data_IF_058022036913
#
_entry.id   IF_058022036913
#
_cell.length_a   1.000
_cell.length_b   1.000
_cell.length_c   1.000
_cell.angle_alpha   90.00
_cell.angle_beta   90.00
_cell.angle_gamma   90.00
#
_symmetry.space_group_name_H-M   'P 1'
#
loop_
_entity.id
_entity.type
_entity.pdbx_description
1 polymer ?
#
# COMPACT_ATOMS: atom_id res chain seq x y z
N UNK A 1 3.43 16.78 -5.12
CA UNK A 1 3.60 16.30 -3.75
C UNK A 1 3.42 14.86 -3.32
N UNK A 2 4.25 13.91 -3.03
CA UNK A 2 4.27 12.79 -3.17
C UNK A 2 4.03 12.40 -1.46
N UNK A 3 3.27 11.22 -0.61
CA UNK A 3 3.08 11.52 0.54
C UNK A 3 3.46 10.20 0.87
N UNK A 4 5.18 9.90 0.73
CA UNK A 4 5.62 8.22 1.22
C UNK A 4 6.11 9.07 2.43
N UNK A 5 5.61 7.62 3.57
CA UNK A 5 6.15 8.50 5.19
C UNK A 5 7.08 7.45 5.46
N UNK A 6 8.56 8.22 6.10
CA UNK A 6 9.68 7.33 6.00
C UNK A 6 9.39 6.45 7.68
N UNK A 7 9.35 5.34 7.62
CA UNK A 7 9.36 4.33 9.23
C UNK A 7 9.84 5.11 10.05
N UNK A 8 10.53 6.32 10.41
CA UNK A 8 11.14 6.75 11.13
C UNK A 8 10.04 7.72 11.55
N UNK A 9 9.11 8.35 10.49
CA UNK A 9 8.40 9.33 10.78
C UNK A 9 6.47 8.71 11.49
N UNK A 10 6.48 7.43 11.12
CA UNK A 10 5.40 6.65 11.46
C UNK A 10 5.47 7.19 12.86
N UNK A 11 6.12 6.85 13.86
CA UNK A 11 5.77 7.27 15.31
C UNK A 11 5.54 8.30 16.07
N UNK A 12 5.66 9.50 14.96
CA UNK A 12 5.05 10.93 15.02
C UNK A 12 4.07 11.05 14.60
N UNK A 13 3.39 10.26 13.68
CA UNK A 13 2.21 10.76 13.47
C UNK A 13 0.86 10.13 14.16
N UNK A 14 -0.25 11.05 14.17
CA UNK A 14 -1.28 10.74 14.74
C UNK A 14 -1.90 9.26 14.68
N UNK A 15 -2.98 8.72 15.46
CA UNK A 15 -3.90 7.54 15.17
C UNK A 15 -4.85 8.31 15.32
N UNK A 16 -5.46 7.70 14.13
CA UNK A 16 -5.26 6.90 12.99
C UNK A 16 -4.06 7.78 11.75
N UNK A 17 -3.10 7.02 11.31
CA UNK A 17 -2.12 7.87 10.21
C UNK A 17 -3.08 8.23 9.29
N UNK A 18 -2.59 9.29 8.12
CA UNK A 18 -2.78 9.91 7.03
C UNK A 18 -3.54 8.89 6.30
N UNK A 19 -4.47 8.96 5.53
CA UNK A 19 -5.39 7.81 4.81
C UNK A 19 -4.70 8.07 3.51
N UNK A 20 -4.18 9.12 2.98
CA UNK A 20 -3.61 9.47 2.18
C UNK A 20 -2.39 9.33 1.85
N UNK A 21 -1.91 8.44 3.07
CA UNK A 21 -0.25 8.43 3.56
C UNK A 21 -0.02 6.79 2.12
N UNK A 22 1.46 6.52 1.64
CA UNK A 22 1.63 5.31 1.36
C UNK A 22 2.55 4.63 2.62
N UNK A 23 2.54 3.81 3.32
CA UNK A 23 3.02 2.85 4.47
C UNK A 23 3.98 1.33 3.76
N UNK A 24 3.75 1.10 2.13
CA UNK A 24 4.34 -0.14 1.93
C UNK A 24 5.78 -0.31 0.88
N UNK A 25 6.60 1.13 1.54
CA UNK A 25 7.79 1.56 0.77
C UNK A 25 8.43 0.28 1.51
N UNK A 26 9.37 -0.81 0.94
CA UNK A 26 10.32 -1.68 1.25
C UNK A 26 11.39 -1.15 2.05
N UNK A 27 11.69 -1.78 3.24
CA UNK A 27 13.18 -1.99 4.03
C UNK A 27 13.69 -3.12 3.99
N UNK A 28 15.28 -3.00 3.96
CA UNK A 28 15.62 -3.99 3.89
C UNK A 28 15.43 -5.31 5.29
N UNK A 29 15.34 -6.52 4.78
CA UNK A 29 15.38 -7.58 5.35
C UNK A 29 15.91 -7.67 6.97
N UNK A 30 17.14 -7.36 7.02
CA UNK A 30 18.00 -7.26 7.98
C UNK A 30 17.81 -5.84 9.46
N UNK A 31 17.34 -4.86 8.31
CA UNK A 31 16.45 -3.67 8.65
C UNK A 31 15.36 -3.68 9.95
N UNK A 32 14.42 -4.32 9.10
CA UNK A 32 13.02 -4.87 9.44
C UNK A 32 13.22 -5.54 11.09
N UNK A 33 14.32 -7.03 10.58
CA UNK A 33 14.00 -7.74 11.51
C UNK A 33 15.12 -7.06 13.10
N UNK A 34 15.95 -6.16 13.21
CA UNK A 34 16.62 -5.12 13.85
C UNK A 34 15.84 -4.15 14.61
N UNK A 35 14.67 -3.67 13.99
CA UNK A 35 13.90 -2.67 14.77
C UNK A 35 12.74 -3.54 15.04
N UNK A 36 12.28 -4.82 14.64
CA UNK A 36 11.42 -5.81 15.40
C UNK A 36 11.75 -5.74 16.35
N UNK A 37 13.06 -6.45 16.30
CA UNK A 37 13.38 -6.61 17.99
C UNK A 37 13.87 -5.77 19.19
N UNK A 38 14.02 -4.37 18.60
CA UNK A 38 14.17 -3.36 19.46
C UNK A 38 12.58 -2.37 20.09
N UNK A 39 11.52 -3.01 19.10
CA UNK A 39 9.72 -2.35 19.06
C UNK A 39 9.89 -2.59 20.60
N UNK A 40 8.96 -1.79 21.59
CA UNK A 40 8.54 -2.25 22.72
C UNK A 40 7.43 -3.20 22.33
N UNK A 41 6.85 -3.61 23.27
CA UNK A 41 5.62 -4.50 23.39
C UNK A 41 4.54 -3.38 23.40
N UNK A 42 3.50 -3.35 21.44
CA UNK A 42 2.82 -2.16 21.18
C UNK A 42 1.21 -2.79 22.04
N UNK A 43 1.29 -1.52 22.90
CA UNK A 43 -0.22 -1.93 23.34
C UNK A 43 -1.44 -1.32 22.55
N UNK A 44 -1.45 0.11 21.95
CA UNK A 44 -1.76 0.86 21.05
C UNK A 44 -2.19 -0.18 19.59
N UNK A 45 -3.23 0.51 19.06
CA UNK A 45 -3.10 0.30 17.74
C UNK A 45 -2.15 0.47 16.64
N UNK A 46 -1.84 1.66 16.59
CA UNK A 46 -0.70 2.07 15.72
C UNK A 46 0.42 1.64 16.07
N UNK A 47 1.20 1.17 17.45
CA UNK A 47 2.16 0.51 17.65
C UNK A 47 2.57 -1.13 17.02
N UNK A 48 1.12 -1.65 17.67
CA UNK A 48 0.59 -2.84 16.58
C UNK A 48 0.27 -2.76 15.34
N UNK A 49 0.32 -1.91 14.61
CA UNK A 49 0.35 -1.76 12.98
C UNK A 49 1.59 -1.33 13.02
N UNK A 50 2.63 -0.77 12.96
CA UNK A 50 4.08 -0.98 12.36
C UNK A 50 4.70 -2.06 13.38
N UNK A 51 4.14 -3.41 14.13
CA UNK A 51 5.11 -4.77 14.00
C UNK A 51 4.89 -4.98 13.00
N UNK A 52 3.71 -5.01 12.83
CA UNK A 52 2.82 -5.98 11.46
C UNK A 52 3.75 -5.26 9.94
N UNK A 53 3.92 -4.36 10.03
CA UNK A 53 4.82 -3.78 8.69
C UNK A 53 6.22 -4.08 8.58
N UNK A 54 6.89 -4.23 9.71
CA UNK A 54 7.85 -4.82 10.40
C UNK A 54 7.96 -6.23 10.25
N UNK A 55 7.00 -6.54 10.19
CA UNK A 55 7.18 -8.41 10.38
C UNK A 55 7.19 -8.71 9.27
N UNK A 56 6.24 -7.93 8.15
CA UNK A 56 5.52 -8.20 6.96
C UNK A 56 6.97 -8.12 5.82
N UNK A 57 8.09 -7.12 6.18
CA UNK A 57 9.23 -7.01 5.81
C UNK A 57 10.43 -7.93 6.40
N UNK A 58 10.39 -8.25 7.28
CA UNK A 58 11.61 -9.16 7.72
C UNK A 58 11.02 -10.44 7.69
N UNK A 59 9.98 -11.27 7.60
CA UNK A 59 9.72 -12.55 7.25
C UNK A 59 8.94 -12.86 5.88
N UNK A 60 8.05 -11.74 5.69
CA UNK A 60 7.39 -11.54 4.54
C UNK A 60 5.62 -11.80 4.09
N UNK A 61 5.67 -12.04 3.24
CA UNK A 61 3.54 -11.43 2.97
C UNK A 61 2.92 -12.37 3.88
N UNK A 62 3.32 -13.54 4.04
CA UNK A 62 2.61 -14.65 5.29
C UNK A 62 2.56 -14.46 6.34
N UNK A 63 2.93 -13.34 7.25
CA UNK A 63 3.28 -12.54 8.62
C UNK A 63 2.70 -11.69 8.56
N UNK A 64 1.49 -11.36 7.22
CA UNK A 64 0.48 -10.17 7.61
C UNK A 64 -0.37 -10.75 8.43
N UNK A 65 -0.87 -9.76 9.64
CA UNK A 65 -1.71 -10.39 10.37
C UNK A 65 -2.78 -9.41 11.07
N UNK A 66 -3.61 -8.56 10.03
CA UNK A 66 -4.42 -7.23 10.68
C UNK A 66 -5.73 -7.68 10.88
N UNK A 67 -6.07 -8.73 10.99
CA UNK A 67 -7.09 -9.20 11.26
C UNK A 67 -7.85 -8.87 12.32
N UNK A 68 -6.98 -9.71 13.49
CA UNK A 68 -7.16 -8.57 14.90
C UNK A 68 -7.52 -6.89 14.72
N UNK A 69 -6.86 -6.25 14.25
CA UNK A 69 -6.71 -4.99 14.29
C UNK A 69 -8.20 -4.39 13.78
N UNK A 70 -8.40 -5.68 12.52
CA UNK A 70 -9.42 -5.00 11.93
C UNK A 70 -10.65 -5.35 12.59
N UNK A 71 -10.54 -6.42 13.54
CA UNK A 71 -11.78 -7.03 13.91
C UNK A 71 -11.93 -6.17 14.78
N UNK A 72 -11.38 -5.04 15.51
CA UNK A 72 -11.94 -3.84 16.85
C UNK A 72 -11.64 -2.76 16.06
N UNK A 73 -11.30 -2.11 14.83
CA UNK A 73 -10.85 -0.87 14.24
C UNK A 73 -12.45 -0.69 13.82
N UNK A 74 -12.63 1.20 13.57
CA UNK A 74 -13.97 1.57 13.46
C UNK A 74 -13.57 2.51 12.73
N UNK A 75 -14.40 3.13 11.85
CA UNK A 75 -14.63 4.63 11.05
C UNK A 75 -13.05 4.61 10.04
N UNK A 76 -12.28 5.74 10.29
CA UNK A 76 -11.14 5.78 9.86
C UNK A 76 -10.13 4.95 9.69
N UNK A 77 -10.28 3.98 11.91
CA UNK A 77 -9.05 3.05 11.65
C UNK A 77 -9.27 1.99 10.29
N UNK A 78 -10.37 2.11 10.44
CA UNK A 78 -10.70 0.20 9.50
C UNK A 78 -10.30 0.69 8.26
N UNK A 79 -10.72 2.14 7.37
CA UNK A 79 -9.97 1.93 6.20
C UNK A 79 -8.94 2.46 5.77
N UNK A 80 -8.09 3.12 7.15
CA UNK A 80 -6.51 3.04 6.96
C UNK A 80 -5.82 1.36 7.08
N UNK A 81 -6.60 0.32 7.98
CA UNK A 81 -5.63 -0.75 8.13
C UNK A 81 -6.24 -1.24 6.45
N UNK A 82 -7.06 -1.13 6.36
CA UNK A 82 -7.47 -1.87 4.96
C UNK A 82 -6.33 -1.50 3.86
N UNK A 83 -6.44 -0.02 3.85
CA UNK A 83 -5.45 0.44 2.61
C UNK A 83 -4.44 0.08 2.63
N UNK A 84 -3.71 -0.03 4.38
CA UNK A 84 -2.47 -0.77 4.64
C UNK A 84 -2.31 -1.80 3.83
N UNK A 85 -3.16 -2.48 4.57
CA UNK A 85 -3.67 -4.33 3.29
C UNK A 85 -3.19 -4.03 1.95
N UNK A 86 -4.18 -3.68 1.20
CA UNK A 86 -3.70 -3.19 0.10
C UNK A 86 -2.34 -2.99 -0.53
N UNK A 87 -1.72 -1.63 0.42
CA UNK A 87 -0.64 -1.59 -0.18
C UNK A 87 -0.15 -1.97 -0.13
N UNK A 88 0.58 -2.98 0.87
CA UNK A 88 1.40 -3.59 1.20
C UNK A 88 1.53 -5.38 0.11
N UNK A 89 0.39 -5.68 -0.10
CA UNK A 89 -0.10 -6.59 -0.95
C UNK A 89 0.45 -5.91 -2.12
N UNK A 90 0.31 -4.90 -2.54
CA UNK A 90 0.72 -4.31 -4.37
C UNK A 90 1.98 -4.15 -3.97
N UNK A 91 2.96 -3.78 -3.35
CA UNK A 91 4.14 -3.75 -2.97
C UNK A 91 5.29 -4.67 -3.49
N UNK A 92 4.43 -5.84 -3.29
CA UNK A 92 4.99 -7.46 -4.12
C UNK A 92 4.37 -8.02 -4.91
N UNK A 93 3.10 -6.83 -5.35
CA UNK A 93 1.96 -6.88 -6.71
C UNK A 93 1.42 -8.37 -6.41
N UNK A 94 0.84 -8.80 -5.21
CA UNK A 94 0.21 -10.05 -4.98
C UNK A 94 -1.29 -9.69 -5.30
N UNK A 95 -2.17 -11.31 -6.24
CA UNK A 95 -3.11 -11.08 -6.31
C UNK A 95 -3.95 -10.10 -5.16
N UNK A 96 -5.07 -9.80 -5.36
CA UNK A 96 -6.07 -9.01 -4.39
C UNK A 96 -5.75 -7.67 -3.78
N UNK A 97 -4.67 -7.13 -3.68
CA UNK A 97 -4.01 -6.15 -3.43
C UNK A 97 -4.97 -4.84 -4.34
N UNK A 98 -5.05 -4.70 -5.62
CA UNK A 98 -6.21 -3.82 -6.06
C UNK A 98 -7.82 -4.10 -5.37
N UNK A 99 -8.18 -4.88 -4.75
CA UNK A 99 -9.37 -5.03 -4.21
C UNK A 99 -9.37 -4.72 -3.05
N UNK A 100 -8.18 -5.52 -1.73
CA UNK A 100 -8.13 -4.40 -0.51
C UNK A 100 -7.94 -3.10 -0.70
N UNK A 101 -6.90 -1.90 -1.75
CA UNK A 101 -7.25 -0.78 -2.02
C UNK A 101 -8.31 -0.37 -2.04
N UNK A 102 -8.74 -0.61 -3.06
CA UNK A 102 -10.31 -0.37 -3.58
C UNK A 102 -11.09 -0.51 -2.30
N UNK A 103 -11.02 -1.53 -1.36
CA UNK A 103 -12.39 -1.46 -0.18
C UNK A 103 -11.65 -0.61 0.94
N UNK A 104 -10.60 -0.19 0.72
CA UNK A 104 -10.09 0.76 2.02
C UNK A 104 -10.25 2.02 1.27
N UNK A 105 -10.25 2.61 0.38
CA UNK A 105 -10.58 3.59 -0.49
C UNK A 105 -11.99 4.36 0.04
N UNK A 106 -12.99 3.05 -0.43
CA UNK A 106 -14.45 3.21 -0.42
C UNK A 106 -14.49 3.42 1.30
N UNK A 107 -13.98 2.82 1.77
CA UNK A 107 -14.38 3.16 3.38
C UNK A 107 -14.05 4.53 3.86
N UNK A 108 -12.54 5.03 3.34
CA UNK A 108 -11.96 6.36 3.72
C UNK A 108 -13.02 7.41 3.25
N UNK A 109 -13.38 7.60 1.88
CA UNK A 109 -14.42 8.29 1.34
C UNK A 109 -14.42 9.43 2.30
N UNK A 110 -15.78 8.98 3.38
CA UNK A 110 -15.99 10.25 4.35
C UNK A 110 -15.09 10.46 5.34
N UNK A 111 -14.17 10.14 5.42
CA UNK A 111 -12.45 11.13 5.81
C UNK A 111 -11.74 11.52 5.21
N UNK A 112 -11.79 11.50 3.77
CA UNK A 112 -10.89 12.00 2.70
C UNK A 112 -11.49 13.34 2.71
N UNK A 113 -10.79 14.88 2.59
CA UNK A 113 -10.68 15.93 2.08
C UNK A 113 -10.46 16.32 0.10
N UNK A 114 -11.08 16.78 -0.29
CA UNK A 114 -11.08 16.84 -1.96
C UNK A 114 -9.97 16.68 -2.05
N UNK A 115 -8.75 17.22 -2.31
CA UNK A 115 -7.32 16.99 -2.37
C UNK A 115 -6.26 15.44 -2.17
N UNK A 116 -6.93 14.54 -1.19
CA UNK A 116 -6.54 13.51 -1.02
C UNK A 116 -7.30 12.51 -1.53
N UNK A 117 -8.82 13.02 -1.18
CA UNK A 117 -9.50 12.09 -2.47
C UNK A 117 -8.90 12.02 -3.90
N UNK A 118 -8.72 12.86 -4.18
CA UNK A 118 -8.24 12.74 -5.92
C UNK A 118 -7.05 12.12 -5.97
N UNK A 119 -6.08 12.74 -4.70
CA UNK A 119 -4.70 12.05 -4.61
C UNK A 119 -4.61 10.27 -4.76
N UNK A 120 -5.33 9.85 -3.99
CA UNK A 120 -5.59 8.03 -3.44
C UNK A 120 -6.18 8.06 -4.44
N UNK A 121 -7.33 8.25 -5.68
CA UNK A 121 -7.90 7.85 -6.34
C UNK A 121 -6.89 7.93 -7.84
N UNK A 122 -6.01 8.89 -8.28
CA UNK A 122 -5.23 8.50 -9.17
C UNK A 122 -4.06 7.80 -9.03
N UNK A 123 -3.55 7.28 -7.89
CA UNK A 123 -3.02 6.64 -7.36
C UNK A 123 -3.16 5.28 -7.99
N UNK A 124 -4.41 4.83 -7.16
CA UNK A 124 -5.13 3.77 -7.48
C UNK A 124 -5.46 3.69 -9.32
N UNK A 125 -5.95 4.16 -9.71
CA UNK A 125 -6.06 3.85 -11.45
C UNK A 125 -4.77 3.70 -11.83
N UNK A 126 -3.35 4.37 -11.70
CA UNK A 126 -2.21 3.89 -11.53
C UNK A 126 -1.74 2.51 -11.66
N UNK A 127 -2.22 2.21 -10.46
CA UNK A 127 -1.25 0.95 -9.68
C UNK A 127 -2.55 -0.07 -10.67
N UNK A 128 -3.76 0.05 -10.99
CA UNK A 128 -4.74 -0.84 -11.59
C UNK A 128 -4.23 -1.65 -12.75
N UNK A 129 -2.86 -0.58 -13.58
CA UNK A 129 -2.62 -1.02 -14.43
C UNK A 129 -1.43 -2.07 -14.84
N UNK A 130 -0.97 -2.08 -13.59
CA UNK A 130 0.02 -3.63 -13.08
C UNK A 130 -0.35 -4.85 -13.10
N UNK A 131 0.48 -5.73 -13.76
CA UNK A 131 0.48 -7.50 -13.54
C UNK A 131 0.54 -7.56 -12.35
N UNK A 132 -0.89 -8.02 -11.49
CA UNK A 132 -0.83 -9.03 -10.27
C UNK A 132 -0.36 -10.37 -10.37
N UNK A 133 0.22 -11.28 -9.21
CA UNK A 133 0.79 -12.43 -9.59
C UNK A 133 0.19 -13.18 -8.20
N UNK A 134 -0.06 -14.91 -8.35
CA UNK A 134 -0.91 -15.87 -6.94
C UNK A 134 0.32 -16.02 -6.32
N UNK A 135 1.77 -15.76 -6.56
CA UNK A 135 3.01 -15.69 -5.64
C UNK A 135 3.76 -14.09 -5.81
N UNK A 136 4.27 -13.79 -4.26
CA UNK A 136 5.06 -12.43 -4.54
C UNK A 136 5.87 -12.21 -4.68
N UNK A 137 6.01 -11.26 -5.95
CA UNK A 137 7.40 -11.36 -6.43
C UNK A 137 7.90 -9.84 -6.14
N UNK A 138 9.35 -9.79 -5.85
CA UNK A 138 10.61 -8.55 -5.67
C UNK A 138 9.88 -6.94 -5.13
N UNK A 139 9.94 -7.23 -3.85
CA UNK A 139 9.15 -5.95 -3.58
C UNK A 139 9.14 -4.63 -4.38
N UNK A 140 8.86 -3.34 -4.66
CA UNK A 140 8.62 -2.24 -4.89
C UNK A 140 8.40 -0.81 -3.90
N UNK A 141 9.27 0.34 -4.33
CA UNK A 141 8.70 1.14 -3.69
C UNK A 141 7.47 1.57 -4.44
N UNK A 142 6.84 2.60 -3.78
CA UNK A 142 5.76 3.46 -4.81
C UNK A 142 6.23 4.07 -5.96
N UNK A 143 7.29 4.66 -6.07
CA UNK A 143 7.48 5.30 -7.34
C UNK A 143 8.26 4.60 -8.31
N UNK A 144 8.91 3.89 -7.59
CA UNK A 144 8.62 2.26 -9.33
C UNK A 144 7.46 1.77 -9.82
N UNK A 145 6.62 1.51 -8.55
CA UNK A 145 5.39 1.14 -8.85
C UNK A 145 4.57 2.11 -9.90
N UNK A 146 4.43 2.79 -9.50
CA UNK A 146 4.30 4.68 -10.22
C UNK A 146 5.06 4.87 -11.63
N UNK A 147 6.36 4.72 -11.71
CA UNK A 147 7.01 4.01 -12.92
C UNK A 147 6.40 3.05 -14.15
N UNK A 148 6.72 1.75 -13.05
CA UNK A 148 6.32 0.79 -14.14
C UNK A 148 4.80 1.04 -14.82
N UNK A 149 3.45 1.04 -13.79
CA UNK A 149 2.30 0.98 -14.22
C UNK A 149 2.14 2.29 -15.47
N UNK A 150 2.97 3.24 -15.60
CA UNK A 150 3.30 4.28 -16.65
C UNK A 150 3.56 3.96 -17.79
N UNK A 151 4.45 3.40 -17.70
CA UNK A 151 5.63 2.33 -18.93
C UNK A 151 4.69 1.68 -19.73
N UNK A 152 3.78 0.92 -18.99
CA UNK A 152 2.67 -0.27 -19.04
C UNK A 152 1.31 0.61 -20.05
N UNK A 153 1.13 2.14 -19.42
CA UNK A 153 -0.25 2.65 -20.33
C UNK A 153 0.49 3.12 -21.49
N UNK A 154 1.56 3.39 -21.60
CA UNK A 154 2.45 3.75 -22.93
C UNK A 154 2.15 2.97 -24.05
N UNK A 155 2.65 1.65 -23.72
CA UNK A 155 2.80 0.53 -24.75
C UNK A 155 1.39 0.14 -25.35
N UNK A 156 0.62 0.27 -24.33
CA UNK A 156 -1.05 -0.29 -24.33
C UNK A 156 -1.91 1.00 -25.72
N UNK A 157 -1.26 2.07 -25.39
CA UNK A 157 -1.92 3.28 -26.35
C UNK A 157 -1.16 3.16 -27.58
N UNK A 158 -0.17 2.73 -27.51
CA UNK A 158 0.91 2.50 -28.93
C UNK A 158 1.06 1.21 -30.00
N UNK A 159 0.42 0.14 -29.17
CA UNK A 159 -0.06 -1.51 -29.86
C UNK A 159 -0.96 -1.00 -30.32
N UNK A 160 -2.55 0.03 -29.93
CA UNK A 160 -3.37 0.07 -30.50
C UNK A 160 -3.57 0.79 -31.94
N UNK A 161 -2.44 1.25 -31.78
CA UNK A 161 -2.28 2.28 -33.38
C UNK A 161 -2.07 1.59 -34.77
N UNK A 162 -1.86 0.41 -34.57
CA UNK A 162 -1.26 -0.37 -35.91
C UNK A 162 -2.36 -1.58 -36.58
N UNK A 163 -3.30 -1.09 -36.20
CA UNK A 163 -4.48 -1.95 -37.29
C UNK A 163 -5.64 -1.63 -38.36
N UNK A 164 -5.54 -0.22 -38.05
CA UNK A 164 -6.37 0.22 -39.20
C UNK A 164 -5.60 1.17 -40.57
N UNK A 165 -4.74 -0.08 -41.84
CA UNK A 165 -4.26 0.53 -42.68
C UNK A 165 -3.90 -1.00 -43.31
N UNK A 166 -5.02 -1.98 -43.59
CA UNK A 166 -4.74 -2.83 -45.20
C UNK A 166 -6.56 -2.55 -45.29
N UNK A 167 -6.13 -1.21 -46.71
CA UNK A 167 -7.35 -1.88 -47.85
C UNK A 167 -6.95 -2.52 -48.73
#
# INVERSE_FOLDING_TARGET
>A
MRTVFAWNELERLPWPWPLVGWYADPIPRAEARRRLRTLPPARDPAGRLQAQLLAFWAEGPRRLHLEPLLATARGEAAALLQLVEGQLRMSVRLAGAMAALDRGFHQAIPFLGARDYFRVLRRHELLRRLPLAQAPVPPLPLDALLVEARLRGRTRAAGGRRDDTLG
#
